data_IF_494400311283
#
_entry.id   IF_494400311283
#
_cell.length_a   1.000
_cell.length_b   1.000
_cell.length_c   1.000
_cell.angle_alpha   90.00
_cell.angle_beta   90.00
_cell.angle_gamma   90.00
#
_symmetry.space_group_name_H-M   'P 1'
#
loop_
_entity.id
_entity.type
_entity.pdbx_description
1 polymer ?
#
# COMPACT_ATOMS: atom_id res chain seq x y z
N UNK A 1 -1.66 6.01 -8.87
CA UNK A 1 -0.51 5.70 -10.09
C UNK A 1 0.13 6.69 -10.24
N UNK A 2 1.46 6.09 -10.18
CA UNK A 2 3.08 7.25 -10.07
C UNK A 2 3.33 7.31 -11.17
N UNK A 3 3.16 6.20 -12.44
CA UNK A 3 3.34 6.77 -14.13
C UNK A 3 1.79 6.89 -14.66
N UNK A 4 1.21 7.77 -14.61
CA UNK A 4 -0.14 8.10 -15.45
C UNK A 4 0.50 8.28 -16.75
N UNK A 5 -0.30 7.48 -17.92
CA UNK A 5 -0.18 7.27 -18.90
C UNK A 5 -1.59 7.39 -19.79
N UNK A 6 -2.84 7.93 -18.89
CA UNK A 6 -4.00 7.86 -19.56
C UNK A 6 -4.29 9.23 -20.37
N UNK A 7 -3.33 10.31 -20.26
CA UNK A 7 -3.13 11.30 -21.57
C UNK A 7 -2.99 10.49 -22.80
N UNK A 8 -2.02 9.78 -22.70
CA UNK A 8 -1.32 9.16 -24.27
C UNK A 8 -2.36 8.44 -24.74
N UNK A 9 -2.54 7.92 -23.99
CA UNK A 9 -3.93 6.97 -24.54
C UNK A 9 -5.49 7.11 -24.86
N UNK A 10 -5.59 8.13 -24.90
CA UNK A 10 -6.77 9.43 -24.66
C UNK A 10 -7.22 9.43 -26.51
N UNK A 11 -6.30 9.42 -27.11
CA UNK A 11 -7.24 8.98 -28.30
C UNK A 11 -6.29 7.70 -29.20
N UNK A 12 -7.34 6.69 -30.09
CA UNK A 12 -7.16 5.51 -30.39
C UNK A 12 -6.29 5.89 -31.62
N UNK A 13 -4.97 5.82 -31.82
CA UNK A 13 -4.38 6.10 -33.01
C UNK A 13 -3.24 4.71 -33.47
N UNK A 14 -2.90 3.72 -34.11
CA UNK A 14 -2.23 3.17 -34.36
C UNK A 14 -0.69 2.73 -33.67
N UNK A 15 -0.19 4.17 -33.68
CA UNK A 15 0.89 4.21 -33.04
C UNK A 15 0.83 4.64 -31.48
N UNK A 16 -0.01 4.91 -31.05
CA UNK A 16 -0.51 5.00 -29.78
C UNK A 16 0.42 3.77 -29.21
N UNK A 17 0.06 2.75 -29.01
CA UNK A 17 0.74 1.33 -28.91
C UNK A 17 2.20 1.70 -28.80
N UNK A 18 2.73 1.60 -30.32
CA UNK A 18 4.03 1.84 -29.92
C UNK A 18 5.19 2.62 -29.19
N UNK A 19 4.34 3.90 -28.93
CA UNK A 19 4.76 5.00 -28.23
C UNK A 19 4.99 4.34 -26.80
N UNK A 20 3.88 3.52 -26.22
CA UNK A 20 3.93 3.00 -24.79
C UNK A 20 5.09 2.31 -24.75
N UNK A 21 5.04 1.22 -25.73
CA UNK A 21 6.32 0.22 -25.68
C UNK A 21 7.85 0.92 -25.79
N UNK A 22 8.19 2.12 -26.41
CA UNK A 22 9.22 3.23 -26.01
C UNK A 22 9.23 3.48 -24.71
N UNK A 23 8.67 3.31 -24.00
CA UNK A 23 8.53 4.16 -22.44
C UNK A 23 9.93 3.70 -21.89
N UNK A 24 10.81 4.70 -21.34
CA UNK A 24 11.21 4.16 -20.18
C UNK A 24 11.14 4.02 -18.52
N UNK A 25 10.21 4.37 -17.98
CA UNK A 25 9.86 4.88 -16.45
C UNK A 25 8.46 3.92 -16.61
N UNK A 26 8.43 3.19 -15.95
CA UNK A 26 7.76 1.99 -15.47
C UNK A 26 7.40 1.06 -16.49
N UNK A 27 8.58 0.57 -17.50
CA UNK A 27 8.18 -0.06 -18.43
C UNK A 27 8.51 -1.37 -18.15
N UNK A 28 8.23 -2.38 -19.27
CA UNK A 28 8.80 -4.00 -19.25
C UNK A 28 10.42 -4.18 -19.56
N UNK A 29 11.19 -2.73 -20.65
CA UNK A 29 12.41 -2.82 -20.50
C UNK A 29 13.37 -2.83 -19.31
N UNK A 30 12.70 -1.70 -18.85
CA UNK A 30 13.66 -1.26 -17.07
C UNK A 30 13.75 -2.80 -16.32
N UNK A 31 12.71 -3.22 -16.34
CA UNK A 31 12.28 -4.27 -15.58
C UNK A 31 13.01 -5.92 -15.51
N UNK A 32 13.33 -6.05 -17.59
CA UNK A 32 13.86 -7.40 -17.79
C UNK A 32 15.04 -7.31 -18.07
N UNK A 33 15.91 -6.33 -18.83
CA UNK A 33 17.48 -5.63 -19.29
C UNK A 33 18.10 -6.69 -18.45
N UNK A 34 18.44 -6.44 -17.22
CA UNK A 34 19.38 -7.15 -16.67
C UNK A 34 19.31 -8.42 -16.97
N UNK A 35 17.88 -9.57 -16.67
CA UNK A 35 17.50 -10.65 -17.13
C UNK A 35 17.74 -11.05 -18.53
N UNK A 36 17.26 -10.21 -19.71
CA UNK A 36 17.59 -10.55 -21.10
C UNK A 36 19.34 -10.57 -21.31
N UNK A 37 19.98 -9.41 -20.58
CA UNK A 37 21.13 -9.40 -21.03
C UNK A 37 21.98 -10.39 -20.83
N UNK A 38 21.19 -11.36 -19.23
CA UNK A 38 22.49 -12.30 -19.23
C UNK A 38 22.27 -13.22 -20.38
N UNK A 39 20.44 -14.01 -20.22
CA UNK A 39 20.12 -14.47 -21.11
C UNK A 39 20.85 -14.62 -22.71
N UNK A 40 20.88 -13.45 -23.10
CA UNK A 40 21.86 -13.07 -24.60
C UNK A 40 23.09 -13.67 -24.31
N UNK A 41 23.57 -12.92 -23.31
CA UNK A 41 24.83 -13.32 -23.14
C UNK A 41 25.46 -15.27 -23.29
N UNK A 42 24.73 -15.89 -21.81
CA UNK A 42 24.62 -17.23 -22.09
C UNK A 42 24.23 -17.62 -23.27
N UNK A 43 23.57 -17.44 -24.31
CA UNK A 43 22.89 -18.11 -25.05
C UNK A 43 24.12 -17.82 -26.18
N UNK A 44 24.86 -16.48 -26.18
CA UNK A 44 26.11 -16.68 -27.37
C UNK A 44 27.37 -17.33 -26.53
N UNK A 45 27.46 -17.48 -25.53
CA UNK A 45 28.72 -18.79 -24.98
C UNK A 45 28.26 -19.89 -25.47
N UNK A 46 27.11 -20.38 -25.73
CA UNK A 46 26.84 -21.53 -26.09
C UNK A 46 26.61 -22.21 -26.86
N UNK A 47 26.29 -20.94 -28.02
CA UNK A 47 26.44 -20.63 -29.38
C UNK A 47 27.90 -20.66 -29.80
N UNK A 48 28.74 -19.90 -29.20
CA UNK A 48 30.63 -20.07 -29.64
C UNK A 48 30.50 -21.43 -29.37
N UNK A 49 30.62 -22.19 -28.28
CA UNK A 49 31.24 -23.53 -27.74
C UNK A 49 30.34 -24.17 -28.81
N UNK A 50 29.81 -24.41 -29.71
CA UNK A 50 28.74 -25.11 -30.37
C UNK A 50 29.76 -25.19 -31.54
N UNK A 51 29.39 -23.65 -32.39
CA UNK A 51 30.38 -23.46 -33.25
C UNK A 51 32.07 -23.01 -33.56
N UNK A 52 32.40 -23.07 -32.37
CA UNK A 52 33.89 -23.10 -32.65
C UNK A 52 34.84 -24.00 -31.57
N UNK A 53 34.05 -24.65 -31.04
CA UNK A 53 34.79 -25.48 -29.16
C UNK A 53 34.76 -26.87 -30.07
N UNK A 54 33.41 -27.51 -30.14
CA UNK A 54 32.74 -29.27 -30.29
C UNK A 54 33.28 -29.27 -31.34
N UNK A 55 33.89 -30.34 -31.63
CA UNK A 55 34.31 -31.09 -32.65
C UNK A 55 33.35 -31.47 -33.08
N UNK A 56 33.07 -32.72 -34.82
CA UNK A 56 32.18 -32.88 -35.42
C UNK A 56 30.96 -33.90 -34.70
N UNK A 57 31.55 -35.14 -34.06
CA UNK A 57 31.29 -35.98 -33.37
C UNK A 57 30.22 -35.29 -32.09
N UNK A 58 30.79 -34.73 -31.58
CA UNK A 58 30.23 -34.36 -30.48
C UNK A 58 28.89 -33.03 -30.47
N UNK A 59 29.33 -32.44 -31.41
CA UNK A 59 27.94 -31.31 -32.10
C UNK A 59 26.72 -32.32 -32.69
N UNK A 60 26.95 -33.78 -33.26
CA UNK A 60 25.82 -34.18 -33.33
C UNK A 60 25.23 -34.44 -31.91
N UNK A 61 26.02 -35.25 -30.33
CA UNK A 61 25.34 -35.35 -29.88
C UNK A 61 24.83 -33.76 -29.22
N UNK A 62 25.46 -32.89 -29.22
CA UNK A 62 24.87 -31.78 -28.98
C UNK A 62 23.34 -31.75 -29.09
N UNK A 63 23.46 -31.65 -30.49
CA UNK A 63 21.92 -31.89 -31.26
C UNK A 63 20.80 -32.43 -31.22
N UNK A 64 21.31 -33.87 -30.42
CA UNK A 64 20.13 -34.57 -29.86
C UNK A 64 19.48 -34.42 -28.45
N UNK A 65 20.59 -33.69 -27.80
CA UNK A 65 20.04 -33.08 -26.28
C UNK A 65 19.43 -31.83 -27.13
N UNK A 66 19.67 -31.29 -27.50
CA UNK A 66 19.10 -30.02 -27.68
C UNK A 66 17.03 -30.51 -28.33
N UNK A 67 17.06 -30.97 -29.83
CA UNK A 67 15.96 -32.08 -29.71
C UNK A 67 15.25 -32.26 -29.23
N UNK A 68 16.07 -33.01 -27.86
CA UNK A 68 15.09 -33.76 -26.61
C UNK A 68 15.14 -32.36 -25.57
N UNK A 69 15.21 -31.82 -25.80
CA UNK A 69 15.24 -30.67 -24.57
C UNK A 69 13.82 -29.95 -25.17
N UNK A 70 13.68 -29.44 -26.51
CA UNK A 70 12.91 -29.10 -27.32
C UNK A 70 11.44 -29.45 -27.36
N UNK A 71 11.40 -30.75 -27.44
CA UNK A 71 10.49 -31.78 -27.44
C UNK A 71 9.52 -31.19 -25.73
N UNK A 72 10.33 -31.56 -24.75
CA UNK A 72 9.57 -31.25 -23.40
C UNK A 72 9.43 -30.06 -22.73
N UNK A 73 9.84 -29.23 -23.91
CA UNK A 73 9.29 -27.57 -23.31
C UNK A 73 7.88 -27.55 -23.07
N UNK A 74 7.29 -28.27 -24.23
CA UNK A 74 6.17 -27.75 -24.20
C UNK A 74 5.03 -28.44 -23.46
N UNK A 75 5.92 -29.47 -22.41
CA UNK A 75 5.03 -30.20 -21.20
C UNK A 75 4.71 -29.17 -19.91
N UNK A 76 5.19 -27.96 -20.06
CA UNK A 76 5.34 -27.10 -19.13
C UNK A 76 4.05 -26.10 -19.37
N UNK A 77 3.15 -26.18 -19.18
CA UNK A 77 1.88 -24.89 -19.01
C UNK A 77 2.14 -23.82 -18.76
N UNK A 78 3.34 -22.84 -19.24
CA UNK A 78 3.87 -21.89 -18.69
C UNK A 78 2.67 -20.88 -18.56
N UNK A 79 1.81 -20.87 -20.11
CA UNK A 79 1.31 -19.65 -20.38
C UNK A 79 -0.22 -19.65 -19.13
N UNK A 80 -0.73 -20.92 -19.13
CA UNK A 80 -1.96 -21.58 -18.27
C UNK A 80 -1.46 -20.76 -16.75
N UNK A 81 -0.14 -21.10 -15.94
CA UNK A 81 0.19 -20.54 -15.10
C UNK A 81 0.47 -19.51 -14.74
N UNK A 82 0.80 -18.93 -15.34
CA UNK A 82 0.95 -16.86 -15.83
C UNK A 82 -0.21 -16.54 -15.70
N UNK A 83 -1.00 -17.13 -16.55
CA UNK A 83 -2.53 -16.31 -16.65
C UNK A 83 -2.93 -16.08 -15.15
N UNK A 84 -3.24 -17.59 -13.98
CA UNK A 84 -3.57 -17.51 -13.05
C UNK A 84 -2.80 -16.75 -12.05
N UNK A 85 -1.42 -16.89 -12.09
CA UNK A 85 -0.66 -15.77 -11.10
C UNK A 85 -0.58 -14.12 -11.01
N UNK A 86 -0.75 -13.81 -12.32
CA UNK A 86 -0.90 -12.43 -12.87
C UNK A 86 -2.58 -11.97 -12.68
N UNK A 87 -3.12 -12.52 -12.81
CA UNK A 87 -5.21 -12.47 -12.43
C UNK A 87 -4.78 -12.61 -10.85
N UNK A 88 -4.36 -12.82 -10.09
CA UNK A 88 -4.08 -13.22 -8.43
C UNK A 88 -3.34 -12.20 -8.13
N UNK A 89 -2.06 -11.58 -8.37
CA UNK A 89 -1.86 -10.58 -7.95
C UNK A 89 -2.70 -9.09 -8.68
N UNK A 90 -2.49 -8.93 -9.42
CA UNK A 90 -3.98 -8.18 -10.31
C UNK A 90 -5.29 -7.44 -9.12
N UNK A 91 -5.69 -8.98 -8.71
CA UNK A 91 -6.73 -8.71 -7.68
C UNK A 91 -6.21 -8.29 -6.32
N UNK A 92 -5.04 -8.91 -5.88
CA UNK A 92 -4.42 -8.41 -4.98
C UNK A 92 -4.01 -7.34 -4.63
N UNK A 93 -3.33 -6.62 -6.00
CA UNK A 93 -3.34 -5.08 -6.30
C UNK A 93 -4.47 -4.15 -5.87
N UNK A 94 -5.53 -4.29 -6.53
CA UNK A 94 -6.60 -3.78 -6.83
C UNK A 94 -7.24 -3.50 -5.54
N UNK A 95 -7.31 -4.77 -4.22
CA UNK A 95 -7.93 -4.65 -3.09
C UNK A 95 -7.16 -3.61 -2.32
N UNK A 96 -5.86 -3.56 -2.25
CA UNK A 96 -4.67 -2.83 -1.81
C UNK A 96 -5.43 -1.66 -2.10
N UNK A 97 -5.49 -1.38 -3.57
CA UNK A 97 -5.61 0.35 -3.99
C UNK A 97 -7.28 0.71 -3.24
N UNK A 98 -8.16 0.11 -3.31
CA UNK A 98 -9.35 -0.02 -2.90
C UNK A 98 -9.67 0.29 -1.35
N UNK A 99 -8.35 -0.34 -0.65
CA UNK A 99 -8.71 0.14 0.71
C UNK A 99 -7.92 0.75 0.67
N UNK A 100 -6.96 1.78 0.27
CA UNK A 100 -6.20 3.03 0.63
C UNK A 100 -7.06 3.92 1.63
N UNK A 101 -6.77 4.01 2.72
CA UNK A 101 -7.55 5.03 3.61
C UNK A 101 -7.76 6.47 3.35
N UNK A 102 -8.67 6.60 2.05
CA UNK A 102 -9.52 7.87 1.79
C UNK A 102 -9.69 8.95 2.87
N UNK A 103 -9.79 10.27 3.22
CA UNK A 103 -10.07 11.15 4.39
C UNK A 103 -11.40 11.96 4.50
N UNK A 104 -11.69 11.85 2.72
CA UNK A 104 -12.73 12.93 2.33
C UNK A 104 -14.08 11.69 2.94
N UNK A 105 -14.25 10.85 2.82
CA UNK A 105 -16.09 10.69 3.55
C UNK A 105 -15.93 10.72 4.98
N UNK A 106 -15.23 10.59 5.84
CA UNK A 106 -15.00 10.97 7.10
C UNK A 106 -15.20 12.72 7.04
N UNK A 107 -14.20 13.36 6.76
CA UNK A 107 -14.44 14.77 6.81
C UNK A 107 -15.51 15.28 6.70
N UNK A 108 -15.95 14.83 5.88
CA UNK A 108 -16.89 15.55 4.66
C UNK A 108 -18.45 15.01 5.54
N UNK A 109 -18.33 13.78 6.48
CA UNK A 109 -19.37 13.13 7.37
C UNK A 109 -19.31 13.72 8.90
N UNK A 110 -18.20 14.35 9.30
CA UNK A 110 -17.91 15.01 10.63
C UNK A 110 -19.05 16.34 10.35
N UNK A 111 -17.73 16.94 9.48
CA UNK A 111 -18.75 18.49 8.74
C UNK A 111 -20.01 18.12 8.99
N UNK A 112 -21.11 17.58 8.20
CA UNK A 112 -22.31 17.23 8.08
C UNK A 112 -22.79 17.26 9.33
N UNK A 113 -22.16 16.00 10.34
CA UNK A 113 -23.02 15.91 11.37
C UNK A 113 -22.48 16.16 12.61
N UNK A 114 -21.63 16.61 12.91
CA UNK A 114 -21.22 17.41 13.79
C UNK A 114 -21.37 18.90 13.95
N UNK A 115 -23.06 19.64 14.52
CA UNK A 115 -22.88 21.09 13.92
C UNK A 115 -23.48 21.52 15.57
N UNK A 116 -23.12 22.58 15.74
CA UNK A 116 -23.00 23.05 17.07
C UNK A 116 -23.43 24.83 16.89
N UNK A 117 -24.27 25.22 17.58
CA UNK A 117 -24.71 26.88 17.75
C UNK A 117 -23.10 27.71 17.96
N UNK A 118 -23.74 28.75 17.51
CA UNK A 118 -22.35 29.97 17.45
C UNK A 118 -21.09 29.86 18.74
N UNK A 119 -21.84 29.80 19.47
CA UNK A 119 -21.19 29.78 20.94
C UNK A 119 -20.15 28.54 21.02
N UNK A 120 -20.54 27.46 20.77
CA UNK A 120 -19.42 26.17 20.77
C UNK A 120 -18.70 25.75 19.48
N UNK A 121 -18.97 26.46 18.49
CA UNK A 121 -18.52 26.13 16.99
C UNK A 121 -16.65 26.21 17.18
N UNK A 122 -16.69 26.43 17.88
CA UNK A 122 -14.86 26.72 18.05
C UNK A 122 -14.26 25.40 18.29
N UNK A 123 -14.71 24.49 19.96
CA UNK A 123 -14.88 23.71 20.58
C UNK A 123 -15.09 22.66 19.16
N UNK A 124 -16.48 22.41 18.64
CA UNK A 124 -16.58 21.69 17.58
C UNK A 124 -15.24 21.65 16.69
N UNK A 125 -15.04 22.49 15.60
CA UNK A 125 -13.96 22.62 15.37
C UNK A 125 -12.71 22.01 15.63
N UNK A 126 -12.48 21.94 16.63
CA UNK A 126 -11.13 21.71 17.55
C UNK A 126 -11.36 19.90 17.40
N UNK A 127 -12.70 19.57 17.70
CA UNK A 127 -13.39 18.01 17.65
C UNK A 127 -12.51 17.49 16.52
N UNK A 128 -13.44 17.80 15.44
CA UNK A 128 -13.01 17.51 14.21
C UNK A 128 -11.78 17.50 13.59
N UNK A 129 -11.01 18.63 13.85
CA UNK A 129 -9.74 18.81 13.47
C UNK A 129 -9.16 17.51 14.03
N UNK A 130 -9.30 17.25 15.53
CA UNK A 130 -8.65 16.11 16.17
C UNK A 130 -8.82 14.81 15.89
N UNK A 131 -9.82 14.87 15.46
CA UNK A 131 -10.84 13.60 14.81
C UNK A 131 -9.86 12.82 13.84
N UNK A 132 -9.84 13.89 12.50
CA UNK A 132 -9.24 14.00 11.44
C UNK A 132 -7.76 13.50 11.46
N UNK A 133 -7.26 14.37 12.65
CA UNK A 133 -5.61 14.20 12.64
C UNK A 133 -5.48 12.99 13.14
N UNK A 134 -6.13 12.40 14.39
CA UNK A 134 -6.04 11.16 14.63
C UNK A 134 -6.19 9.48 13.51
N UNK A 135 -7.02 10.03 12.73
CA UNK A 135 -7.12 8.94 11.52
C UNK A 135 -6.25 8.99 10.63
N UNK A 136 -5.38 10.39 10.36
CA UNK A 136 -4.25 10.33 9.42
C UNK A 136 -3.06 9.74 10.37
N UNK A 137 -3.02 10.02 11.17
CA UNK A 137 -1.82 9.38 12.70
C UNK A 137 -2.19 7.76 12.49
N UNK A 138 -3.12 7.32 12.60
CA UNK A 138 -3.03 5.94 12.42
C UNK A 138 -2.66 5.20 11.01
N UNK A 139 -3.09 6.14 9.89
CA UNK A 139 -2.21 5.64 8.90
C UNK A 139 -0.82 5.70 8.66
N UNK A 140 -0.35 6.76 9.02
CA UNK A 140 0.94 6.90 9.33
C UNK A 140 1.75 5.88 9.95
N UNK A 141 1.26 5.47 11.04
CA UNK A 141 1.75 4.44 12.14
C UNK A 141 1.30 3.03 11.25
N UNK A 142 0.20 2.97 10.16
CA UNK A 142 0.36 1.73 9.37
C UNK A 142 1.19 1.66 8.11
N UNK A 143 1.30 3.04 7.78
CA UNK A 143 2.25 3.19 6.20
C UNK A 143 3.63 3.04 6.93
N UNK A 144 3.83 3.53 7.97
CA UNK A 144 5.68 3.39 8.29
C UNK A 144 5.98 1.73 8.29
N UNK A 145 4.78 0.64 8.42
CA UNK A 145 5.51 -0.17 8.83
C UNK A 145 5.66 -1.40 7.40
N UNK A 146 4.48 -0.69 6.75
CA UNK A 146 4.31 -1.59 5.05
C UNK A 146 4.95 -1.14 4.07
N UNK A 147 5.13 0.02 4.03
CA UNK A 147 6.06 1.53 3.07
C UNK A 147 7.44 1.57 3.87
N UNK A 148 8.43 1.48 2.68
CA UNK A 148 9.84 1.93 2.77
C UNK A 148 9.99 3.47 2.84
N UNK A 149 9.04 3.92 1.84
CA UNK A 149 9.28 5.54 2.14
C UNK A 149 8.79 6.40 2.69
N UNK A 150 7.55 5.45 3.32
CA UNK A 150 7.02 6.23 4.88
C UNK A 150 7.72 6.29 6.14
N UNK A 151 8.12 5.05 5.79
CA UNK A 151 9.69 4.76 7.32
C UNK A 151 10.51 5.68 7.10
N UNK A 152 10.85 5.90 5.94
CA UNK A 152 11.74 6.48 6.13
C UNK A 152 11.77 8.07 6.17
N UNK A 153 10.47 8.41 5.89
CA UNK A 153 10.12 9.91 6.32
C UNK A 153 9.87 10.36 7.76
N UNK A 154 9.22 8.95 8.14
CA UNK A 154 8.87 9.01 9.41
C UNK A 154 9.49 8.05 10.43
N UNK A 155 11.09 7.83 10.90
CA UNK A 155 11.74 6.94 11.40
C UNK A 155 10.90 6.50 12.78
N UNK A 156 10.81 7.63 13.69
CA UNK A 156 10.63 7.42 15.09
C UNK A 156 9.03 8.35 15.14
N UNK A 157 8.68 7.93 16.56
CA UNK A 157 7.97 9.10 17.47
C UNK A 157 8.14 10.60 17.55
N UNK A 158 9.05 10.62 17.60
CA UNK A 158 9.13 12.64 17.39
C UNK A 158 9.64 13.54 16.11
N UNK A 159 9.89 12.24 15.11
CA UNK A 159 9.67 12.29 13.60
C UNK A 159 8.02 12.87 13.94
N UNK A 160 7.61 12.18 13.90
CA UNK A 160 5.87 12.13 13.73
C UNK A 160 5.26 13.54 14.39
N UNK A 161 5.53 13.85 16.01
CA UNK A 161 5.22 14.44 16.75
C UNK A 161 5.69 15.77 16.18
N UNK A 162 6.98 16.34 15.73
CA UNK A 162 7.73 17.44 14.78
C UNK A 162 6.98 17.81 13.65
N UNK A 163 6.11 16.69 13.01
CA UNK A 163 6.05 17.33 11.90
C UNK A 163 3.95 17.38 11.79
N UNK A 164 3.93 17.56 13.75
CA UNK A 164 2.53 17.92 14.18
C UNK A 164 1.33 17.09 13.92
N UNK A 165 1.66 15.82 13.65
CA UNK A 165 0.67 14.80 13.05
C UNK A 165 -0.04 14.18 14.79
N UNK A 166 1.11 14.06 16.01
CA UNK A 166 0.89 13.78 17.90
C UNK A 166 1.64 14.51 18.70
N UNK A 167 0.81 14.77 19.36
CA UNK A 167 1.03 15.81 20.36
C UNK A 167 2.33 15.46 21.41
N UNK A 168 2.92 15.85 22.62
CA UNK A 168 3.48 15.33 23.39
C UNK A 168 2.75 14.68 24.56
N UNK A 169 2.39 15.61 24.54
CA UNK A 169 0.94 14.26 25.96
C UNK A 169 0.00 13.34 24.75
N UNK A 170 0.14 13.28 24.10
CA UNK A 170 -0.68 11.96 23.22
C UNK A 170 0.76 10.82 23.14
N UNK A 171 2.19 10.94 23.32
CA UNK A 171 3.28 10.26 22.90
C UNK A 171 3.16 9.42 24.32
N UNK A 172 3.08 10.23 25.47
CA UNK A 172 3.01 10.20 26.87
C UNK A 172 1.92 9.00 27.03
N UNK A 173 0.89 8.95 26.75
CA UNK A 173 -0.62 8.23 26.17
C UNK A 173 -0.24 7.03 25.49
N UNK A 174 0.77 6.97 24.54
CA UNK A 174 0.87 6.09 23.64
C UNK A 174 2.43 4.73 23.95
N UNK A 175 2.63 5.63 25.01
CA UNK A 175 3.95 5.14 25.45
C UNK A 175 3.49 4.08 26.74
N UNK A 176 2.57 4.56 27.24
CA UNK A 176 1.80 4.20 28.83
C UNK A 176 1.46 2.48 28.27
N UNK A 177 0.66 2.69 27.05
CA UNK A 177 -0.17 1.70 26.44
C UNK A 177 1.58 0.28 26.31
N UNK A 178 2.07 0.97 26.07
CA UNK A 178 3.60 -0.13 25.76
C UNK A 178 3.81 -0.86 27.20
N UNK A 179 4.00 -0.17 28.02
CA UNK A 179 4.72 -0.50 29.19
C UNK A 179 3.73 -2.08 29.93
N UNK A 180 4.97 -2.74 29.81
CA UNK A 180 5.02 -4.03 30.14
C UNK A 180 4.25 -4.97 31.05
N UNK A 181 3.83 -4.51 32.10
CA UNK A 181 2.46 -4.39 32.98
C UNK A 181 1.18 -4.78 32.45
N UNK A 182 1.13 -3.48 31.15
CA UNK A 182 -0.24 -3.74 30.82
C UNK A 182 -0.42 -5.21 29.80
N UNK A 183 0.88 -5.55 28.87
CA UNK A 183 0.97 -6.74 27.71
C UNK A 183 0.86 -7.81 28.76
N UNK A 184 1.37 -8.26 30.17
CA UNK A 184 1.08 -9.31 30.88
C UNK A 184 -0.52 -9.39 30.94
N UNK A 185 -1.24 -8.78 31.05
CA UNK A 185 -2.53 -8.83 31.28
C UNK A 185 -3.15 -9.94 30.58
N UNK A 186 -3.26 -9.56 29.21
CA UNK A 186 -3.77 -10.01 28.28
C UNK A 186 -3.12 -10.47 27.08
N UNK A 187 -2.58 -11.97 27.58
CA UNK A 187 -1.86 -13.11 26.71
C UNK A 187 -2.08 -12.99 25.07
N UNK A 188 -3.15 -13.37 24.60
CA UNK A 188 -4.14 -13.57 23.28
C UNK A 188 -4.26 -12.08 22.67
N UNK A 189 -3.44 -11.38 23.17
CA UNK A 189 -3.18 -9.72 22.40
C UNK A 189 -2.25 -8.90 22.39
N UNK A 190 -0.90 -9.88 22.44
CA UNK A 190 0.38 -9.57 22.20
C UNK A 190 0.84 -9.47 21.16
N UNK A 191 -0.10 -9.90 19.76
CA UNK A 191 0.03 -9.89 18.51
C UNK A 191 -0.45 -7.70 18.22
N UNK A 192 -1.49 -7.71 18.54
CA UNK A 192 -2.14 -6.50 18.89
C UNK A 192 -1.57 -5.22 19.36
N UNK A 193 -0.78 -5.80 20.62
CA UNK A 193 -0.40 -4.56 21.30
C UNK A 193 1.15 -4.56 20.75
N UNK A 194 1.47 -5.57 19.25
CA UNK A 194 3.02 -4.98 18.84
C UNK A 194 2.82 -3.65 18.11
N UNK A 195 1.50 -3.33 17.34
CA UNK A 195 1.39 -2.55 16.73
C UNK A 195 0.28 -1.48 17.02
N UNK A 196 0.74 -0.21 17.89
CA UNK A 196 -0.68 0.64 18.38
C UNK A 196 -0.93 1.29 17.16
N UNK A 197 -1.39 1.08 16.40
CA UNK A 197 -2.05 1.80 14.76
C UNK A 197 -3.64 1.84 15.29
N UNK A 198 -4.31 1.31 16.14
CA UNK A 198 -5.24 1.19 16.51
C UNK A 198 -6.02 2.64 17.95
N UNK A 199 -4.91 2.74 18.26
CA UNK A 199 -4.86 3.39 19.29
C UNK A 199 -5.16 5.05 19.21
N UNK A 200 -5.12 5.72 18.11
CA UNK A 200 -5.54 7.04 17.50
C UNK A 200 -6.74 6.86 17.38
N UNK A 201 -7.36 6.03 16.45
CA UNK A 201 -8.96 5.35 16.31
C UNK A 201 -9.89 5.20 17.37
N UNK A 202 -8.97 5.05 18.64
CA UNK A 202 -9.70 4.70 19.60
C UNK A 202 -9.79 6.16 20.02
N UNK A 203 -8.90 7.00 20.36
CA UNK A 203 -8.95 8.22 20.31
C UNK A 203 -9.98 9.39 19.62
N UNK A 204 -10.15 8.86 18.85
CA UNK A 204 -11.12 9.26 18.01
C UNK A 204 -12.55 9.03 18.18
N UNK A 205 -12.90 7.71 17.94
CA UNK A 205 -13.99 7.55 19.01
C UNK A 205 -14.19 8.10 20.50
N UNK A 206 -13.46 8.23 20.94
CA UNK A 206 -13.66 8.47 22.61
C UNK A 206 -14.03 10.42 21.78
N UNK A 207 -13.77 10.94 21.36
CA UNK A 207 -13.86 12.56 20.74
C UNK A 207 -15.67 12.38 20.01
N UNK A 208 -16.03 10.97 19.37
CA UNK A 208 -17.52 11.09 18.83
C UNK A 208 -18.02 11.00 20.06
N UNK A 209 -18.30 10.14 20.89
CA UNK A 209 -18.47 9.73 22.04
C UNK A 209 -19.01 11.19 22.71
N UNK A 210 -18.08 11.47 23.12
CA UNK A 210 -17.80 13.16 23.96
C UNK A 210 -18.73 13.97 22.78
N UNK A 211 -18.83 14.43 21.82
CA UNK A 211 -19.08 14.88 21.30
C UNK A 211 -20.71 14.46 21.45
N UNK A 212 -20.99 13.19 21.08
CA UNK A 212 -22.16 13.05 21.36
C UNK A 212 -23.01 13.01 22.97
N UNK A 213 -22.50 13.23 23.79
CA UNK A 213 -22.90 13.66 25.35
C UNK A 213 -22.78 15.08 25.33
N UNK A 214 -22.52 15.75 24.48
CA UNK A 214 -22.56 17.42 24.21
C UNK A 214 -24.02 17.59 23.81
N UNK A 215 -24.60 17.07 22.86
CA UNK A 215 -25.81 17.05 21.75
C UNK A 215 -24.67 17.70 20.61
N UNK A 216 -23.97 17.77 20.48
CA UNK A 216 -22.76 18.17 18.96
C UNK A 216 -23.63 17.05 17.52
N UNK A 217 -24.23 16.07 18.27
CA UNK A 217 -24.65 14.94 16.99
C UNK A 217 -26.24 14.49 17.41
N UNK A 218 -26.85 15.10 16.15
CA UNK A 218 -28.67 15.41 17.19
C UNK A 218 -29.31 14.09 16.92
N UNK A 219 -28.79 12.94 16.43
CA UNK A 219 -29.50 11.59 16.50
C UNK A 219 -28.85 10.76 16.83
N UNK A 220 -29.23 9.54 17.20
CA UNK A 220 -28.46 8.33 17.15
C UNK A 220 -28.06 7.22 15.56
N UNK A 221 -29.06 7.31 14.84
CA UNK A 221 -28.11 7.45 13.07
C UNK A 221 -27.27 7.88 12.71
N UNK A 222 -26.68 9.28 12.99
CA UNK A 222 -26.06 10.01 12.88
C UNK A 222 -24.65 9.37 13.88
N UNK A 223 -24.77 9.20 14.68
CA UNK A 223 -23.63 8.32 15.58
C UNK A 223 -23.65 7.52 15.24
N UNK A 224 -24.42 6.09 14.91
CA UNK A 224 -24.03 5.22 14.14
C UNK A 224 -22.91 4.91 13.15
N UNK A 225 -23.64 5.66 12.08
CA UNK A 225 -23.46 6.17 10.70
C UNK A 225 -21.46 6.72 11.15
N UNK A 226 -21.29 7.78 11.88
CA UNK A 226 -19.63 7.97 11.73
C UNK A 226 -19.20 6.93 13.06
N UNK A 227 -19.71 6.25 13.82
CA UNK A 227 -18.86 5.13 14.43
C UNK A 227 -19.00 3.89 13.24
N UNK A 228 -19.54 3.66 12.31
CA UNK A 228 -19.06 2.79 10.85
C UNK A 228 -18.09 3.23 10.13
N UNK A 229 -17.67 4.37 9.98
CA UNK A 229 -16.65 5.41 9.30
C UNK A 229 -15.67 4.96 9.83
N UNK A 230 -15.74 5.14 10.49
CA UNK A 230 -14.76 4.90 11.62
C UNK A 230 -14.06 3.79 11.56
N UNK A 231 -14.87 2.97 12.40
CA UNK A 231 -14.83 1.59 12.34
C UNK A 231 -14.16 0.68 10.69
N UNK A 232 -14.69 1.26 9.75
CA UNK A 232 -15.16 0.76 8.51
C UNK A 232 -13.12 0.89 8.00
N UNK A 233 -12.33 2.40 8.33
CA UNK A 233 -11.27 2.80 7.80
C UNK A 233 -10.14 1.76 8.95
N UNK A 234 -10.74 1.53 10.17
CA UNK A 234 -9.81 0.37 11.21
C UNK A 234 -9.81 -0.98 9.88
N UNK A 235 -11.46 -1.63 9.91
CA UNK A 235 -11.53 -3.02 9.12
C UNK A 235 -10.61 -3.23 7.95
N UNK A 236 -10.92 -2.09 6.88
CA UNK A 236 -9.71 -1.61 5.70
C UNK A 236 -8.40 -2.21 6.29
N UNK A 237 -7.55 -1.60 6.83
CA UNK A 237 -6.63 -1.58 7.37
C UNK A 237 -6.52 -3.42 8.11
N UNK A 238 -7.09 -3.95 8.78
CA UNK A 238 -6.92 -5.42 9.15
C UNK A 238 -7.29 -5.89 8.14
N UNK A 239 -7.92 -6.16 7.00
CA UNK A 239 -7.63 -6.62 5.83
C UNK A 239 -6.48 -6.73 4.72
N UNK A 240 -5.95 -5.39 4.48
CA UNK A 240 -4.77 -4.74 4.38
C UNK A 240 -3.50 -5.54 4.79
N UNK A 241 -3.52 -5.87 6.20
CA UNK A 241 -2.29 -6.71 6.79
C UNK A 241 -2.77 -8.04 6.49
N UNK A 242 -3.61 -8.36 6.74
CA UNK A 242 -3.83 -9.91 6.51
C UNK A 242 -3.28 -10.30 4.91
N UNK A 243 -3.00 -9.32 4.14
CA UNK A 243 -2.82 -9.69 2.69
C UNK A 243 -0.81 -8.93 2.34
N UNK A 244 -0.98 -8.01 2.99
CA UNK A 244 0.44 -7.33 2.72
C UNK A 244 1.55 -8.00 4.45
N UNK A 245 1.30 -8.69 4.97
CA UNK A 245 2.41 -8.77 5.96
C UNK A 245 2.33 -10.38 6.04
N UNK A 246 2.16 -10.97 5.10
CA UNK A 246 1.88 -12.47 4.71
C UNK A 246 3.56 -12.49 4.80
N UNK A 247 4.04 -13.87 5.69
CA UNK A 247 5.92 -14.04 5.53
C UNK A 247 5.64 -15.16 4.20
N UNK A 248 5.80 -14.63 3.07
CA UNK A 248 6.56 -15.37 2.34
C UNK A 248 7.70 -16.46 2.58
N UNK A 249 7.28 -17.49 2.86
CA UNK A 249 8.35 -18.57 2.79
C UNK A 249 8.96 -18.66 1.51
N UNK A 250 10.57 -18.39 1.72
CA UNK A 250 11.14 -18.49 0.60
C UNK A 250 12.19 -17.79 0.52
N UNK A 251 13.88 -17.98 1.18
CA UNK A 251 15.27 -17.62 0.30
C UNK A 251 15.15 -18.29 -0.93
N UNK A 252 14.23 -18.47 -1.86
CA UNK A 252 13.86 -18.58 -3.07
C UNK A 252 13.36 -19.00 -3.70
N UNK A 253 12.61 -17.75 -3.79
CA UNK A 253 11.00 -17.24 -4.04
C UNK A 253 11.39 -17.70 -6.01
N UNK A 254 10.57 -18.20 -6.67
CA UNK A 254 11.11 -17.94 -8.33
C UNK A 254 10.87 -16.72 -8.72
N UNK A 255 11.45 -15.98 -9.27
CA UNK A 255 11.70 -14.90 -10.19
C UNK A 255 10.08 -15.13 -10.74
N UNK A 256 8.95 -14.57 -10.53
CA UNK A 256 7.88 -14.03 -11.58
C UNK A 256 8.04 -13.65 -12.65
N UNK A 257 7.23 -12.87 -13.49
CA UNK A 257 7.36 -12.54 -14.47
C UNK A 257 7.60 -10.76 -14.18
N UNK A 258 8.18 -10.07 -14.61
CA UNK A 258 8.46 -8.79 -13.73
C UNK A 258 7.12 -7.58 -13.77
N UNK A 259 5.90 -8.03 -14.39
CA UNK A 259 4.96 -7.50 -13.77
C UNK A 259 4.23 -7.84 -12.87
N UNK A 260 4.51 -9.24 -12.59
CA UNK A 260 3.85 -10.13 -11.21
C UNK A 260 4.80 -9.22 -9.83
N UNK A 261 6.11 -9.24 -10.33
CA UNK A 261 7.22 -8.50 -9.03
C UNK A 261 6.81 -7.45 -8.57
N UNK A 262 6.41 -6.59 -9.37
CA UNK A 262 5.77 -4.94 -9.48
C UNK A 262 4.74 -5.08 -8.07
N UNK A 263 3.77 -5.91 -9.02
CA UNK A 263 2.61 -6.06 -8.57
C UNK A 263 2.04 -6.39 -7.50
N UNK A 264 3.21 -7.27 -7.17
CA UNK A 264 3.57 -8.26 -5.79
C UNK A 264 3.44 -7.45 -4.02
N UNK A 265 4.33 -5.96 -4.45
CA UNK A 265 4.38 -5.08 -3.34
C UNK A 265 4.13 -3.67 -3.83
N UNK A 266 3.27 -3.53 -4.01
CA UNK A 266 2.86 -2.25 -4.67
C UNK A 266 3.36 -0.86 -3.59
N UNK A 267 4.09 -1.00 -2.51
CA UNK A 267 4.14 -0.08 -1.30
C UNK A 267 5.68 0.33 -1.26
N UNK A 268 6.61 -0.84 -2.22
CA UNK A 268 8.13 -0.16 -2.43
C UNK A 268 9.01 0.74 -2.82
N UNK A 269 9.58 0.85 -3.61
CA UNK A 269 10.16 2.17 -4.23
C UNK A 269 10.40 2.47 -5.99
N UNK A 270 9.95 0.98 -6.29
CA UNK A 270 9.44 0.95 -7.95
C UNK A 270 8.46 2.24 -8.30
N UNK A 271 8.88 2.57 -9.12
CA UNK A 271 8.73 3.84 -10.11
C UNK A 271 6.89 3.96 -10.25
N UNK A 272 6.16 2.30 -10.27
CA UNK A 272 4.98 1.89 -10.55
C UNK A 272 4.17 1.68 -8.94
N UNK A 273 4.89 2.30 -8.10
CA UNK A 273 4.32 1.82 -6.59
C UNK A 273 4.14 2.83 -5.94
N UNK A 274 2.86 2.97 -5.37
CA UNK A 274 1.86 3.16 -4.41
C UNK A 274 2.88 5.04 -3.82
N UNK A 275 2.78 6.34 -4.58
CA UNK A 275 2.87 7.36 -3.60
C UNK A 275 2.07 7.50 -1.89
N UNK A 276 2.45 6.77 -1.28
CA UNK A 276 1.99 6.78 0.13
C UNK A 276 2.20 8.23 0.78
N UNK A 277 3.54 8.94 0.34
CA UNK A 277 3.51 10.01 1.24
C UNK A 277 3.04 11.42 0.52
N UNK A 278 2.26 11.08 -0.75
CA UNK A 278 1.38 11.93 -1.76
C UNK A 278 0.14 11.91 -1.11
N UNK A 279 -0.13 10.69 -0.58
CA UNK A 279 -1.75 10.28 0.38
C UNK A 279 -1.93 10.70 1.34
N UNK A 280 -0.40 10.94 2.19
CA UNK A 280 -0.43 10.99 3.61
C UNK A 280 -0.47 12.42 3.41
N UNK A 281 0.19 13.80 2.75
CA UNK A 281 0.10 14.77 2.93
C UNK A 281 -1.22 15.71 2.13
N UNK A 282 -1.40 14.54 1.11
CA UNK A 282 -3.27 15.12 0.47
C UNK A 282 -4.30 14.76 1.34
N UNK A 283 -3.99 14.39 2.37
CA UNK A 283 -5.31 13.43 3.20
C UNK A 283 -5.18 14.86 4.24
N UNK A 284 -3.97 15.34 4.90
CA UNK A 284 -3.68 16.31 5.90
C UNK A 284 -4.14 17.21 4.74
N UNK A 285 -3.90 17.98 4.16
CA UNK A 285 -4.81 19.22 3.39
C UNK A 285 -6.33 19.08 3.17
N UNK A 286 -6.50 18.36 2.41
CA UNK A 286 -7.82 17.85 2.54
C UNK A 286 -8.67 18.16 3.91
N UNK A 287 -8.36 17.58 4.76
CA UNK A 287 -8.75 17.34 6.71
C UNK A 287 -8.61 18.75 6.84
N UNK A 288 -7.69 19.27 6.88
CA UNK A 288 -7.50 20.61 7.18
C UNK A 288 -8.34 21.30 6.73
N UNK A 289 -8.60 21.64 5.85
CA UNK A 289 -9.68 22.06 4.67
C UNK A 289 -11.08 22.59 4.73
N UNK A 290 -11.23 20.55 4.89
CA UNK A 290 -13.27 20.44 5.13
C UNK A 290 -13.14 20.65 6.54
N UNK A 291 -12.19 20.60 7.70
CA UNK A 291 -12.79 21.09 9.25
C UNK A 291 -12.59 22.67 9.26
N UNK A 292 -12.20 23.36 8.29
CA UNK A 292 -12.49 24.90 8.39
C UNK A 292 -14.05 25.39 7.94
N UNK A 293 -14.41 24.82 7.30
CA UNK A 293 -15.74 24.80 6.84
C UNK A 293 -16.63 25.38 8.09
N UNK A 294 -17.14 26.38 8.74
CA UNK A 294 -18.22 26.69 9.09
C UNK A 294 -19.62 26.35 8.16
N UNK A 295 -20.82 25.84 8.71
CA UNK A 295 -21.72 25.97 7.93
C UNK A 295 -22.83 26.98 9.10
#
# INVERSE_FOLDING_TARGET
MTISYNLDVASVSSFTFLKLLLRWRGSIWKSVKSELLLWVIAYYIVFCIYRYALTPPQQREFEKIAYYCNQHLDYIPLTFMLAFFVNIIADRWRKIFNNMGWIENLALTLTAVLRTDAAHEEEARLMRRSIIRYMILSQILVYRDISMQVRRRFPDLSSIVNEGFMLEHEVEMYEDVKAPEVKKRVLLFSIFISNQYWLPVNWAVTLIARARSKDFIADAPSYSLMMKVVFLAVRSYFVICLVSRQFLIGDGAPKGPSVAEALLNPLGEDDDDFECNFLINRNTTVGRGLSLIST
#
